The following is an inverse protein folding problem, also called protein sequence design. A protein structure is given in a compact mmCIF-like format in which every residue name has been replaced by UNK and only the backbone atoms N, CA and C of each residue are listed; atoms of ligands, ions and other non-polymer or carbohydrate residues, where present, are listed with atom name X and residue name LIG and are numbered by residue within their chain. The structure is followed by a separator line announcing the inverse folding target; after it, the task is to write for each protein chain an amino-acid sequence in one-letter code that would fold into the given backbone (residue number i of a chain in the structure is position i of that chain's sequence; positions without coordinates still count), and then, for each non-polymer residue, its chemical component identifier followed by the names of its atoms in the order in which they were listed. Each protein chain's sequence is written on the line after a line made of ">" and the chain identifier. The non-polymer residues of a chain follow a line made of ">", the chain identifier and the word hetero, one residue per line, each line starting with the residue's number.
data_IF_331782280755
#
_entry.id   IF_331782280755
#
_cell.length_a   1.000
_cell.length_b   1.000
_cell.length_c   1.000
_cell.angle_alpha   90.00
_cell.angle_beta   90.00
_cell.angle_gamma   90.00
#
_symmetry.space_group_name_H-M   'P 1'
#
loop_
_entity.id
_entity.type
_entity.pdbx_description
1 polymer ?
#
# COMPACT_ATOMS: atom_id res chain seq x y z
N UNK A 1 -50.58 25.91 -20.09
CA UNK A 1 -50.27 24.70 -19.05
C UNK A 1 -48.80 25.25 -19.47
N UNK A 2 -48.92 25.33 -17.31
CA UNK A 2 -47.75 25.64 -17.16
C UNK A 2 -46.56 24.48 -16.83
N UNK A 3 -45.04 24.68 -17.09
CA UNK A 3 -43.93 24.26 -17.76
C UNK A 3 -43.82 22.44 -16.84
N UNK A 4 -43.18 21.90 -18.06
CA UNK A 4 -42.00 20.70 -17.79
C UNK A 4 -41.02 20.91 -16.86
N UNK A 5 -41.49 20.69 -16.05
CA UNK A 5 -39.52 20.70 -15.17
C UNK A 5 -38.54 19.60 -15.65
N UNK A 6 -37.43 19.67 -16.13
CA UNK A 6 -36.51 19.08 -16.35
C UNK A 6 -36.03 18.22 -15.12
N UNK A 7 -36.54 16.77 -14.86
CA UNK A 7 -36.40 15.75 -14.06
C UNK A 7 -35.60 15.27 -14.31
N UNK A 8 -34.10 15.78 -13.79
CA UNK A 8 -32.40 15.50 -14.34
C UNK A 8 -31.56 16.18 -13.02
N UNK A 9 -31.87 16.53 -12.48
CA UNK A 9 -31.05 16.70 -11.42
C UNK A 9 -30.95 15.33 -10.73
N UNK A 10 -30.02 14.34 -10.97
CA UNK A 10 -29.18 13.76 -10.95
C UNK A 10 -28.82 13.98 -9.22
N UNK A 11 -28.84 13.18 -7.84
CA UNK A 11 -28.43 13.04 -6.92
C UNK A 11 -27.24 13.11 -6.79
N UNK A 12 -26.08 13.65 -6.09
CA UNK A 12 -24.61 13.38 -6.13
C UNK A 12 -24.18 12.33 -5.62
N UNK A 13 -24.07 11.76 -6.55
CA UNK A 13 -23.36 10.10 -6.58
C UNK A 13 -22.06 10.68 -6.45
N UNK A 14 -21.36 11.45 -5.63
CA UNK A 14 -20.13 11.63 -5.32
C UNK A 14 -19.65 12.68 -3.62
N UNK A 15 -19.05 12.84 -3.41
CA UNK A 15 -18.58 13.62 -2.45
C UNK A 15 -19.04 15.05 -1.80
N UNK A 16 -19.97 15.74 -1.58
CA UNK A 16 -20.46 17.18 -1.72
C UNK A 16 -20.00 17.71 -0.48
N UNK A 17 -19.72 18.98 -0.20
CA UNK A 17 -19.26 19.64 1.17
C UNK A 17 -19.36 19.31 1.95
N UNK A 18 -20.83 19.01 2.75
CA UNK A 18 -20.81 18.73 3.67
C UNK A 18 -20.91 17.03 4.00
N UNK A 19 -20.45 16.25 3.29
CA UNK A 19 -19.76 15.11 3.61
C UNK A 19 -18.45 15.34 3.50
N UNK A 20 -17.72 16.46 3.51
CA UNK A 20 -15.94 16.82 3.38
C UNK A 20 -15.82 16.92 4.55
N UNK A 21 -17.13 18.17 5.21
CA UNK A 21 -16.75 18.44 6.50
C UNK A 21 -17.34 17.39 7.49
N UNK A 22 -18.01 16.42 7.43
CA UNK A 22 -18.50 15.27 7.94
C UNK A 22 -17.08 14.57 8.20
N UNK A 23 -16.17 14.33 7.22
CA UNK A 23 -15.36 13.59 7.11
C UNK A 23 -14.05 14.12 7.74
N UNK A 24 -13.80 15.58 7.69
CA UNK A 24 -12.61 16.12 7.84
C UNK A 24 -12.68 16.55 10.24
N UNK A 25 -14.27 16.53 10.41
CA UNK A 25 -14.65 16.48 11.57
C UNK A 25 -14.29 14.97 12.31
N UNK A 26 -14.87 13.91 11.78
CA UNK A 26 -13.95 12.46 12.02
C UNK A 26 -12.63 12.61 12.15
N UNK A 27 -12.06 12.95 11.31
CA UNK A 27 -10.38 12.99 11.15
C UNK A 27 -9.88 13.56 12.24
N UNK A 28 -10.14 14.44 12.46
CA UNK A 28 -9.59 16.03 13.67
C UNK A 28 -10.53 14.91 15.19
N UNK A 29 -11.47 14.34 15.11
CA UNK A 29 -11.77 13.46 16.31
C UNK A 29 -10.92 11.97 16.08
N UNK A 30 -10.30 11.74 15.23
CA UNK A 30 -8.82 10.64 15.73
C UNK A 30 -9.87 9.19 14.78
N UNK A 31 -10.93 9.68 14.23
CA UNK A 31 -12.07 8.58 13.71
C UNK A 31 -11.63 7.96 12.31
N UNK A 32 -11.74 6.93 11.91
CA UNK A 32 -11.11 5.90 10.74
C UNK A 32 -12.50 6.79 9.26
N UNK A 33 -12.02 7.53 8.93
CA UNK A 33 -12.96 7.95 7.75
C UNK A 33 -12.44 7.17 6.78
N UNK A 34 -13.26 6.20 6.16
CA UNK A 34 -13.33 5.78 5.14
C UNK A 34 -14.44 6.03 3.52
N UNK A 35 -13.95 5.99 1.98
CA UNK A 35 -14.54 6.30 0.98
C UNK A 35 -13.83 5.30 -0.07
N UNK A 36 -14.83 5.09 -0.88
CA UNK A 36 -14.50 3.96 -2.25
C UNK A 36 -14.68 5.18 -3.47
N UNK A 37 -13.78 4.87 -4.10
CA UNK A 37 -13.59 5.55 -5.61
C UNK A 37 -14.24 5.14 -6.68
N UNK A 38 -14.71 6.00 -7.44
CA UNK A 38 -15.94 5.93 -8.58
C UNK A 38 -16.00 5.35 -9.44
N UNK A 39 -14.39 5.81 -9.75
CA UNK A 39 -14.31 5.06 -11.06
C UNK A 39 -12.28 3.95 -10.86
N UNK A 40 -11.78 3.33 -12.14
CA UNK A 40 -10.97 2.08 -11.64
C UNK A 40 -9.77 3.13 -12.29
N UNK A 41 -8.83 2.57 -11.35
CA UNK A 41 -7.64 3.08 -11.74
C UNK A 41 -6.63 1.82 -12.14
N UNK A 42 -6.64 1.22 -13.18
CA UNK A 42 -6.15 -0.33 -13.49
C UNK A 42 -4.49 -0.43 -13.16
N UNK A 43 -3.77 1.10 -13.90
CA UNK A 43 -2.77 1.32 -13.23
C UNK A 43 -1.99 1.22 -11.89
N UNK A 44 -2.67 1.32 -10.93
CA UNK A 44 -2.32 1.11 -9.70
C UNK A 44 -3.00 0.01 -9.46
N UNK A 45 -3.92 -1.15 -9.54
CA UNK A 45 -4.66 -2.11 -9.58
C UNK A 45 -6.07 -1.63 -9.29
N UNK A 46 -6.61 -0.84 -9.07
CA UNK A 46 -8.17 0.06 -8.20
C UNK A 46 -8.66 -0.60 -8.93
N UNK A 47 -9.76 -0.88 -8.45
CA UNK A 47 -11.20 -1.44 -9.12
C UNK A 47 -12.23 0.02 -9.03
N UNK A 48 -13.27 0.31 -9.34
CA UNK A 48 -14.32 0.70 -9.38
C UNK A 48 -15.16 0.46 -7.79
N UNK A 49 -15.61 1.36 -6.87
CA UNK A 49 -15.79 0.90 -6.02
C UNK A 49 -14.63 0.50 -4.56
N UNK A 50 -13.19 0.44 -5.24
CA UNK A 50 -12.18 0.37 -4.48
C UNK A 50 -12.51 1.29 -2.32
N UNK A 51 -12.13 0.63 -1.69
CA UNK A 51 -12.17 1.36 -0.77
C UNK A 51 -10.91 2.13 -0.55
N UNK A 52 -10.69 3.57 0.08
CA UNK A 52 -9.72 4.03 0.78
C UNK A 52 -9.88 4.65 1.55
N UNK A 53 -8.85 4.92 2.65
CA UNK A 53 -8.66 5.54 4.02
C UNK A 53 -8.48 6.68 4.25
N UNK A 54 -9.23 7.43 4.80
CA UNK A 54 -8.99 8.87 4.44
C UNK A 54 -7.71 9.43 5.58
N UNK A 55 -6.61 10.61 4.88
CA UNK A 55 -5.79 10.97 6.14
C UNK A 55 -5.74 12.43 5.95
N UNK A 56 -6.20 13.40 5.13
CA UNK A 56 -6.57 14.71 5.32
C UNK A 56 -7.08 15.06 4.25
N UNK A 57 -7.83 16.38 4.33
CA UNK A 57 -8.91 16.98 3.36
C UNK A 57 -8.41 18.32 3.63
N UNK A 58 -8.44 19.08 1.87
CA UNK A 58 -7.74 20.47 1.57
C UNK A 58 -8.85 20.47 0.63
N UNK A 59 -9.72 21.46 1.39
CA UNK A 59 -10.93 22.03 0.64
C UNK A 59 -11.61 20.86 -0.24
N UNK A 60 -11.38 20.59 -1.40
CA UNK A 60 -12.23 19.38 -2.51
C UNK A 60 -11.17 18.31 -2.67
N UNK A 61 -9.87 18.51 -2.51
CA UNK A 61 -9.08 17.16 -3.07
C UNK A 61 -8.60 16.47 -1.46
N UNK A 62 -9.05 15.25 -1.00
CA UNK A 62 -8.47 14.42 -0.32
C UNK A 62 -7.39 13.89 -0.51
N UNK A 63 -6.65 13.51 0.95
CA UNK A 63 -5.58 12.49 0.78
C UNK A 63 -5.81 11.43 1.13
N UNK A 64 -5.70 10.28 0.43
CA UNK A 64 -6.29 8.84 0.75
C UNK A 64 -5.24 7.79 0.55
N UNK A 65 -5.30 6.80 1.39
CA UNK A 65 -4.83 5.84 0.91
C UNK A 65 -5.48 4.38 -0.22
N UNK A 66 -5.86 4.53 -0.94
CA UNK A 66 -6.58 2.93 -1.41
C UNK A 66 -6.02 1.85 -1.18
N UNK A 67 -7.16 0.79 -0.62
CA UNK A 67 -6.47 -0.63 -0.41
C UNK A 67 -6.38 -1.54 -1.81
N UNK A 68 -5.02 -1.33 -1.80
CA UNK A 68 -4.10 -2.51 -3.15
C UNK A 68 -2.78 -1.38 -2.99
N UNK A 69 -2.79 0.33 -2.38
CA UNK A 69 -1.80 0.88 -2.91
C UNK A 69 -1.05 1.52 -1.63
N UNK A 70 0.05 1.18 -0.86
CA UNK A 70 0.12 1.88 0.04
C UNK A 70 0.54 3.63 0.28
N UNK A 71 0.55 3.72 -1.03
CA UNK A 71 1.22 5.39 -1.09
C UNK A 71 -0.36 6.28 -0.63
N UNK A 72 -0.05 7.58 -0.83
CA UNK A 72 -0.74 8.34 -0.31
C UNK A 72 -1.23 9.28 -1.31
N UNK A 73 -2.20 9.01 -2.17
CA UNK A 73 -2.67 9.84 -3.10
C UNK A 73 -3.93 11.04 -3.18
N UNK A 74 -3.76 12.03 -3.68
CA UNK A 74 -4.42 12.93 -3.66
C UNK A 74 -5.90 12.61 -4.73
N UNK A 75 -6.69 12.80 -4.63
CA UNK A 75 -8.25 12.69 -5.37
C UNK A 75 -9.28 13.78 -5.12
N UNK A 76 -9.98 13.93 -6.35
CA UNK A 76 -10.55 15.19 -5.68
C UNK A 76 -12.29 14.57 -5.42
N UNK A 77 -13.63 15.29 -4.71
CA UNK A 77 -14.58 14.97 -4.41
C UNK A 77 -15.12 14.32 -5.30
N UNK A 78 -15.13 14.80 -6.36
CA UNK A 78 -16.06 14.28 -7.43
C UNK A 78 -15.67 12.47 -8.17
N UNK A 79 -14.79 12.39 -7.53
CA UNK A 79 -14.16 10.85 -8.14
C UNK A 79 -14.46 9.61 -6.73
N UNK A 80 -14.89 10.48 -5.85
CA UNK A 80 -15.20 9.35 -4.47
C UNK A 80 -16.40 9.76 -3.79
N UNK A 81 -16.62 8.56 -2.92
CA UNK A 81 -17.96 8.24 -2.91
C UNK A 81 -18.05 7.98 -1.97
N UNK A 82 -18.99 8.15 -1.03
CA UNK A 82 -19.43 8.24 0.58
C UNK A 82 -19.98 6.45 1.10
N UNK A 83 -20.16 5.65 0.20
CA UNK A 83 -20.57 3.87 -0.05
C UNK A 83 -20.41 3.50 -1.19
N UNK A 84 -19.94 2.40 -1.27
CA UNK A 84 -19.73 1.87 -2.37
C UNK A 84 -20.83 1.65 -3.22
N UNK A 85 -20.45 1.80 -4.18
CA UNK A 85 -21.08 1.23 -5.30
C UNK A 85 -20.89 0.04 -5.93
N UNK A 86 -22.15 -0.81 -5.61
CA UNK A 86 -21.61 -2.14 -6.04
C UNK A 86 -21.14 -2.09 -7.40
N UNK A 87 -19.69 -2.71 -7.19
CA UNK A 87 -19.17 -2.54 -8.65
C UNK A 87 -20.06 -3.98 -9.53
N UNK A 88 -20.36 -3.15 -11.21
CA UNK A 88 -20.93 -3.32 -11.62
C UNK A 88 -20.56 -4.86 -11.88
N UNK A 89 -21.72 -6.05 -11.57
CA UNK A 89 -21.35 -7.71 -12.03
C UNK A 89 -20.72 -8.03 -13.18
N UNK A 90 -19.85 -8.26 -13.48
CA UNK A 90 -19.00 -9.28 -14.63
C UNK A 90 -20.30 -10.46 -14.33
N UNK A 91 -20.58 -10.80 -15.30
CA UNK A 91 -22.33 -11.13 -15.28
C UNK A 91 -22.47 -12.51 -14.09
N UNK A 92 -23.26 -12.71 -13.10
CA UNK A 92 -23.29 -13.72 -12.65
C UNK A 92 -24.09 -14.86 -13.25
N UNK A 93 -23.01 -15.79 -13.52
CA UNK A 93 -23.51 -17.05 -13.77
C UNK A 93 -24.82 -17.46 -13.56
N UNK A 94 -25.90 -17.75 -14.40
CA UNK A 94 -26.95 -18.03 -13.40
C UNK A 94 -27.16 -19.52 -12.80
N UNK A 95 -27.56 -19.19 -11.84
CA UNK A 95 -27.96 -20.16 -10.80
C UNK A 95 -29.29 -19.85 -10.74
N UNK A 96 -30.02 -20.99 -11.24
CA UNK A 96 -31.08 -21.51 -11.69
C UNK A 96 -32.27 -21.69 -10.19
N UNK A 97 -33.56 -20.91 -10.14
CA UNK A 97 -34.00 -20.56 -8.99
C UNK A 97 -34.68 -22.30 -8.76
N UNK A 98 -35.17 -22.74 -7.45
CA UNK A 98 -35.43 -24.34 -7.37
C UNK A 98 -36.96 -24.43 -6.90
N UNK A 99 -37.46 -25.28 -6.90
CA UNK A 99 -38.65 -25.69 -6.45
C UNK A 99 -40.23 -25.64 -7.14
N UNK A 100 -41.33 -26.47 -6.94
CA UNK A 100 -41.49 -27.68 -6.45
C UNK A 100 -42.09 -28.68 -7.15
N UNK A 101 -41.38 -30.06 -6.50
CA UNK A 101 -42.11 -31.48 -6.55
C UNK A 101 -43.80 -31.58 -7.64
N UNK A 102 -43.58 -32.91 -8.56
CA UNK A 102 -44.26 -34.15 -7.87
C UNK A 102 -43.91 -35.41 -8.82
N UNK A 103 -43.48 -36.53 -8.23
CA UNK A 103 -43.46 -38.24 -8.40
C UNK A 103 -43.36 -38.27 -10.02
N UNK A 104 -42.35 -39.78 -9.94
CA UNK A 104 -42.61 -41.00 -8.97
C UNK A 104 -41.22 -41.75 -9.58
N UNK A 105 -40.45 -42.75 -9.35
CA UNK A 105 -41.47 -44.18 -8.84
C UNK A 105 -39.57 -44.75 -8.31
N UNK A 106 -39.54 -44.58 -6.86
CA UNK A 106 -39.83 -46.57 -6.37
C UNK A 106 -39.09 -47.59 -7.33
N UNK A 107 -38.12 -47.97 -6.20
CA UNK A 107 -37.55 -48.17 -4.91
C UNK A 107 -35.99 -49.40 -5.05
N UNK A 108 -35.63 -49.75 -4.20
CA UNK A 108 -35.19 -49.70 -2.68
C UNK A 108 -33.72 -49.87 -2.59
N UNK A 109 -33.36 -49.40 -1.59
CA UNK A 109 -32.88 -49.66 -0.70
C UNK A 109 -31.00 -50.03 -0.02
N UNK A 110 -30.96 -49.82 1.68
CA UNK A 110 -29.72 -48.95 2.19
C UNK A 110 -28.62 -49.33 3.08
N UNK A 111 -28.44 -49.21 4.28
CA UNK A 111 -26.98 -49.09 4.67
C UNK A 111 -26.86 -50.01 5.52
N UNK A 112 -25.69 -49.96 6.80
CA UNK A 112 -24.74 -48.91 7.25
C UNK A 112 -23.43 -49.16 7.28
N UNK A 113 -22.59 -48.89 7.16
CA UNK A 113 -21.43 -48.85 8.13
C UNK A 113 -20.32 -49.99 8.57
N UNK A 114 -19.29 -49.96 9.62
CA UNK A 114 -18.04 -49.30 9.87
C UNK A 114 -16.58 -49.69 9.75
N UNK A 115 -15.63 -48.79 10.33
CA UNK A 115 -14.64 -49.26 11.50
C UNK A 115 -12.79 -49.15 10.64
N UNK A 116 -12.15 -48.61 10.94
CA UNK A 116 -10.84 -48.95 11.37
C UNK A 116 -10.78 -50.13 11.34
N UNK A 117 -9.24 -50.37 11.44
CA UNK A 117 -7.66 -49.81 11.85
C UNK A 117 -6.57 -50.78 11.21
N UNK A 118 -5.54 -50.01 10.66
CA UNK A 118 -3.78 -50.35 11.04
C UNK A 118 -3.17 -51.12 9.88
N UNK A 119 -2.21 -51.65 9.81
CA UNK A 119 -1.27 -51.63 10.39
C UNK A 119 0.06 -52.10 9.86
N UNK A 120 1.44 -51.39 10.01
CA UNK A 120 2.98 -51.99 10.06
C UNK A 120 3.50 -52.22 8.62
N UNK A 121 4.24 -51.90 8.31
CA UNK A 121 5.92 -52.85 9.10
C UNK A 121 6.90 -52.31 8.29
N UNK A 122 8.12 -51.84 8.86
CA UNK A 122 9.13 -52.28 9.34
C UNK A 122 10.21 -53.38 8.39
N UNK A 123 11.50 -53.26 9.03
CA UNK A 123 12.87 -52.69 8.88
C UNK A 123 13.84 -52.98 8.79
N UNK A 124 15.32 -52.22 8.71
CA UNK A 124 16.80 -52.79 8.79
C UNK A 124 17.02 -53.73 8.00
N UNK A 125 18.83 -54.09 7.99
CA UNK A 125 19.67 -52.93 8.69
C UNK A 125 21.04 -52.47 8.06
N UNK A 126 22.03 -52.19 8.27
CA UNK A 126 23.26 -51.07 7.75
C UNK A 126 24.51 -52.59 7.69
N UNK A 127 25.61 -52.18 7.16
CA UNK A 127 26.68 -51.36 8.08
C UNK A 127 27.06 -51.10 7.86
N UNK A 128 28.15 -50.38 7.82
CA UNK A 128 29.39 -48.94 8.09
C UNK A 128 30.46 -49.21 7.31
N UNK A 129 31.08 -47.96 6.83
CA UNK A 129 32.91 -47.97 6.60
C UNK A 129 33.11 -46.17 6.98
N UNK A 130 34.31 -46.24 7.56
CA UNK A 130 34.79 -45.29 7.94
C UNK A 130 35.83 -44.03 7.68
N UNK A 131 35.48 -43.10 7.56
CA UNK A 131 37.24 -41.72 7.54
C UNK A 131 36.88 -40.47 7.42
N UNK A 132 37.62 -40.16 8.73
CA UNK A 132 38.01 -38.51 9.19
C UNK A 132 36.67 -37.42 8.58
N UNK A 133 37.32 -36.15 9.67
CA UNK A 133 36.02 -35.26 9.33
C UNK A 133 36.51 -33.66 8.48
N UNK A 134 35.69 -32.99 8.45
CA UNK A 134 35.57 -31.67 7.95
C UNK A 134 34.58 -30.99 9.13
N UNK A 135 35.15 -29.93 10.03
CA UNK A 135 34.14 -29.43 10.55
C UNK A 135 33.24 -28.66 10.19
N UNK A 136 31.80 -29.07 9.87
CA UNK A 136 30.88 -28.16 9.29
C UNK A 136 30.49 -27.18 10.26
N UNK A 137 29.99 -25.97 9.80
CA UNK A 137 29.45 -25.12 10.16
C UNK A 137 28.19 -24.98 10.91
N UNK A 138 28.22 -25.82 12.06
CA UNK A 138 26.75 -25.53 12.51
C UNK A 138 26.41 -24.46 12.83
N UNK A 139 24.97 -24.57 12.58
CA UNK A 139 24.37 -22.68 12.24
C UNK A 139 24.20 -22.63 13.40
N UNK A 140 24.90 -21.87 14.24
CA UNK A 140 25.02 -21.20 15.52
C UNK A 140 23.41 -20.69 15.90
N UNK A 141 22.69 -21.49 16.84
CA UNK A 141 20.75 -20.83 17.22
C UNK A 141 21.15 -19.91 17.97
N UNK A 142 21.14 -18.34 17.41
CA UNK A 142 21.48 -17.33 17.69
C UNK A 142 20.75 -17.28 19.07
N UNK A 143 20.75 -17.15 20.05
CA UNK A 143 20.39 -16.78 21.33
C UNK A 143 19.89 -15.85 21.41
N UNK A 144 17.98 -15.44 21.88
CA UNK A 144 17.56 -14.23 21.85
C UNK A 144 18.22 -13.11 23.16
N UNK A 145 19.22 -12.93 22.86
CA UNK A 145 20.13 -12.28 23.83
C UNK A 145 19.00 -10.62 24.22
N UNK A 146 18.57 -11.05 25.41
CA UNK A 146 17.22 -9.79 26.09
C UNK A 146 16.92 -8.64 26.09
N UNK A 147 17.20 -7.83 24.05
CA UNK A 147 17.55 -6.85 24.32
C UNK A 147 16.84 -5.70 25.51
N UNK A 148 17.19 -5.33 26.30
CA UNK A 148 15.99 -3.70 27.35
C UNK A 148 15.27 -3.10 26.42
N UNK A 149 14.75 -2.27 27.04
CA UNK A 149 13.38 -1.49 26.69
C UNK A 149 14.36 -0.54 26.24
N UNK A 150 14.88 -0.24 25.17
CA UNK A 150 15.55 1.10 24.63
C UNK A 150 14.57 1.44 23.19
N UNK A 151 14.42 2.85 23.00
CA UNK A 151 14.10 3.22 21.35
C UNK A 151 15.07 2.80 20.55
N UNK A 152 15.49 2.10 19.44
CA UNK A 152 16.33 2.25 18.58
C UNK A 152 15.22 3.14 17.32
N UNK A 153 16.20 3.93 16.64
CA UNK A 153 15.67 5.20 15.76
C UNK A 153 16.95 4.54 14.30
N UNK A 154 16.07 3.58 13.17
CA UNK A 154 16.92 3.72 11.99
C UNK A 154 16.38 4.77 10.60
N UNK A 155 17.73 5.48 10.57
CA UNK A 155 17.40 6.30 9.27
C UNK A 155 17.66 5.56 8.06
N UNK A 156 16.77 5.87 6.99
CA UNK A 156 17.28 5.33 5.57
C UNK A 156 17.55 6.70 4.39
N UNK A 157 18.25 6.50 4.00
CA UNK A 157 18.51 7.78 3.16
C UNK A 157 18.34 7.60 1.91
N UNK A 158 17.58 7.46 0.80
CA UNK A 158 17.34 7.13 -0.65
C UNK A 158 18.49 7.90 -1.88
N UNK A 159 18.82 7.58 -2.87
CA UNK A 159 19.01 8.26 -3.82
C UNK A 159 18.03 9.48 -4.54
N UNK A 160 17.35 9.17 -4.76
CA UNK A 160 16.27 10.54 -5.43
C UNK A 160 15.30 11.21 -4.14
N UNK A 161 15.96 11.27 -2.82
CA UNK A 161 15.70 12.08 -1.79
C UNK A 161 14.91 11.68 -1.23
N UNK A 162 14.29 10.22 -1.25
CA UNK A 162 13.38 9.62 -0.45
C UNK A 162 13.98 9.49 0.64
N UNK A 163 13.84 9.76 1.87
CA UNK A 163 14.05 9.62 3.02
C UNK A 163 13.48 9.04 4.07
N UNK A 164 13.17 7.68 4.99
CA UNK A 164 11.99 7.59 5.77
C UNK A 164 13.47 6.94 7.03
N UNK A 165 12.39 7.25 8.20
CA UNK A 165 12.66 6.74 9.55
C UNK A 165 11.82 5.87 10.19
N UNK A 166 12.41 4.95 10.73
CA UNK A 166 12.34 3.64 10.84
C UNK A 166 12.05 3.34 12.61
N UNK A 167 11.27 3.31 13.41
CA UNK A 167 11.40 3.80 14.69
C UNK A 167 10.71 2.53 15.56
N UNK A 168 12.02 1.76 15.65
CA UNK A 168 11.90 0.37 17.67
C UNK A 168 11.39 0.41 18.55
N UNK A 169 10.64 -0.16 19.21
CA UNK A 169 10.48 0.00 20.54
C UNK A 169 10.57 -1.01 21.48
N UNK A 170 12.02 -1.20 22.17
CA UNK A 170 12.34 -2.74 22.85
C UNK A 170 12.70 -3.71 21.86
N UNK A 171 11.88 -5.04 22.67
CA UNK A 171 11.92 -6.23 21.60
C UNK A 171 10.87 -6.24 20.57
N UNK A 172 10.03 -5.30 20.40
CA UNK A 172 8.71 -5.09 19.74
C UNK A 172 9.63 -5.05 17.95
N UNK A 173 8.11 -5.14 17.11
CA UNK A 173 8.66 -4.93 15.59
C UNK A 173 9.32 -3.74 15.52
N UNK A 174 9.72 -3.09 14.59
CA UNK A 174 9.99 -1.72 14.13
C UNK A 174 8.78 -1.14 13.54
N UNK A 175 8.50 0.11 13.78
CA UNK A 175 7.06 0.85 12.97
C UNK A 175 6.99 0.61 11.74
N UNK A 176 6.21 1.23 11.15
CA UNK A 176 6.22 1.59 9.68
C UNK A 176 7.21 2.44 9.26
N UNK A 177 7.79 2.50 7.95
CA UNK A 177 8.88 3.75 7.95
C UNK A 177 7.96 5.24 7.77
N UNK A 178 8.40 5.58 8.20
CA UNK A 178 7.74 7.33 7.91
C UNK A 178 8.28 8.28 7.14
N UNK A 179 8.35 8.77 6.07
CA UNK A 179 9.01 9.26 5.40
C UNK A 179 8.63 11.06 5.75
N UNK A 180 10.66 11.49 5.48
CA UNK A 180 10.70 12.70 6.47
C UNK A 180 11.61 13.57 5.64
N UNK A 181 12.11 14.85 5.10
CA UNK A 181 12.74 15.44 4.80
C UNK A 181 14.44 15.52 5.02
N UNK A 182 15.35 15.56 4.34
CA UNK A 182 16.75 15.08 4.45
C UNK A 182 17.18 16.65 5.58
N UNK A 183 16.61 17.69 5.34
CA UNK A 183 16.54 18.85 6.19
C UNK A 183 15.83 18.65 7.83
N UNK A 184 14.97 17.59 7.99
CA UNK A 184 14.27 17.64 9.08
C UNK A 184 14.71 16.48 10.22
N UNK A 185 15.93 15.44 9.07
CA UNK A 185 16.88 14.61 10.02
C UNK A 185 18.29 15.36 9.94
N UNK A 186 18.70 16.29 9.42
CA UNK A 186 19.66 17.03 9.55
C UNK A 186 19.79 17.75 11.05
N UNK A 187 18.51 18.55 11.08
CA UNK A 187 18.22 19.08 12.32
C UNK A 187 18.00 18.00 13.97
N UNK A 188 17.44 17.26 13.80
CA UNK A 188 17.13 16.05 14.87
C UNK A 188 18.78 15.42 15.08
N UNK A 189 19.41 14.67 13.96
CA UNK A 189 20.85 14.39 14.01
C UNK A 189 21.52 15.29 15.00
N UNK A 190 21.23 16.48 14.59
CA UNK A 190 22.61 17.89 15.22
C UNK A 190 21.94 17.91 16.61
N UNK A 191 20.51 18.11 16.86
CA UNK A 191 19.73 17.93 18.53
C UNK A 191 20.39 16.56 18.72
N UNK A 192 20.42 15.61 18.45
CA UNK A 192 21.30 14.42 19.31
C UNK A 192 22.43 14.51 19.40
N UNK A 193 23.75 15.59 18.87
CA UNK A 193 24.91 16.54 19.27
C UNK A 193 25.83 14.91 18.80
N UNK A 194 25.82 13.81 18.05
CA UNK A 194 26.81 13.04 17.40
C UNK A 194 27.26 13.15 16.57
N UNK A 195 28.35 14.39 16.32
CA UNK A 195 29.36 14.95 15.71
C UNK A 195 29.71 13.59 14.26
N UNK A 196 29.89 12.53 14.78
CA UNK A 196 29.92 11.60 13.62
C UNK A 196 28.70 11.27 12.64
N UNK A 197 28.00 11.20 12.73
CA UNK A 197 26.40 11.11 12.56
C UNK A 197 25.56 12.50 11.96
N UNK A 198 26.30 13.53 12.07
CA UNK A 198 25.87 15.12 11.44
C UNK A 198 26.69 14.42 10.15
N UNK A 199 27.89 14.85 10.57
CA UNK A 199 28.72 14.71 9.25
C UNK A 199 28.17 13.88 7.97
N UNK A 200 28.21 12.45 8.80
CA UNK A 200 27.62 11.38 7.66
C UNK A 200 26.44 11.73 6.72
N UNK A 201 25.68 12.45 7.78
CA UNK A 201 24.27 12.73 7.35
C UNK A 201 23.80 13.92 6.19
N UNK A 202 25.18 15.46 6.67
CA UNK A 202 25.49 16.75 5.76
C UNK A 202 25.92 15.74 4.47
N UNK A 203 27.46 15.10 4.85
CA UNK A 203 27.66 14.77 3.29
C UNK A 203 27.26 13.61 2.72
N UNK A 204 25.83 13.07 2.67
CA UNK A 204 24.65 12.29 1.77
C UNK A 204 24.24 13.39 1.71
N UNK A 205 23.06 14.90 2.47
CA UNK A 205 23.06 15.51 1.66
C UNK A 205 23.41 16.33 0.36
N UNK A 206 24.49 16.84 0.93
CA UNK A 206 25.60 17.56 0.10
C UNK A 206 25.63 16.58 -1.44
N UNK A 207 25.72 15.25 -1.30
CA UNK A 207 26.09 14.78 -2.28
C UNK A 207 24.74 14.07 -3.03
N UNK A 208 23.65 14.25 -2.45
CA UNK A 208 22.34 13.84 -3.09
C UNK A 208 21.54 15.68 -3.96
N UNK A 209 22.25 16.96 -3.17
CA UNK A 209 22.12 17.99 -3.89
C UNK A 209 22.57 18.19 -4.89
N UNK A 210 23.97 17.64 -5.04
CA UNK A 210 25.00 17.29 -6.60
C UNK A 210 24.55 17.00 -7.61
N UNK A 211 23.93 15.45 -6.66
CA UNK A 211 23.39 14.79 -7.89
C UNK A 211 22.05 15.46 -8.94
N UNK A 212 21.78 15.70 -7.36
CA UNK A 212 20.09 16.52 -8.24
C UNK A 212 19.96 17.56 -9.28
N UNK A 213 21.11 18.72 -8.49
CA UNK A 213 21.44 19.81 -9.68
C UNK A 213 22.59 18.86 -11.16
N UNK A 214 23.32 18.49 -11.07
CA UNK A 214 23.79 17.85 -12.29
C UNK A 214 22.51 17.03 -13.32
N UNK A 215 21.77 16.70 -12.61
CA UNK A 215 20.56 16.08 -13.33
C UNK A 215 19.19 17.38 -13.81
N UNK A 216 19.57 18.56 -13.16
CA UNK A 216 18.74 19.71 -13.39
C UNK A 216 19.89 20.19 -14.82
N UNK A 217 21.12 19.94 -14.18
CA UNK A 217 21.86 20.75 -15.82
C UNK A 217 21.91 19.54 -17.26
N UNK A 218 21.43 18.60 -17.20
CA UNK A 218 21.29 17.38 -18.28
C UNK A 218 19.96 18.01 -18.99
N UNK A 219 18.22 17.95 -17.83
CA UNK A 219 17.52 18.11 -18.41
C UNK A 219 17.36 19.96 -18.98
N UNK A 220 18.32 20.92 -18.78
CA UNK A 220 18.37 22.21 -19.32
C UNK A 220 18.54 22.25 -20.33
N UNK A 221 19.78 21.43 -20.59
CA UNK A 221 20.47 21.35 -21.34
C UNK A 221 19.39 20.81 -23.15
N UNK A 222 18.88 19.35 -22.64
CA UNK A 222 17.58 18.94 -23.17
C UNK A 222 16.53 19.58 -23.70
N UNK A 223 16.13 20.71 -22.59
CA UNK A 223 15.02 21.52 -23.26
C UNK A 223 15.78 22.46 -24.17
N UNK A 224 16.71 22.98 -23.85
CA UNK A 224 17.10 24.06 -24.72
C UNK A 224 17.40 23.90 -25.95
N UNK A 225 18.17 22.68 -26.48
CA UNK A 225 18.34 21.91 -27.95
C UNK A 225 16.91 21.18 -28.49
N UNK A 226 15.83 20.68 -27.40
CA UNK A 226 14.46 20.87 -27.83
C UNK A 226 14.07 22.52 -28.26
N UNK A 227 14.41 23.20 -27.62
CA UNK A 227 13.53 24.85 -28.19
C UNK A 227 14.44 25.57 -29.81
N UNK A 228 15.65 24.90 -28.98
CA UNK A 228 16.21 25.16 -30.58
C UNK A 228 16.07 25.00 -31.85
N UNK A 229 15.80 23.19 -31.89
CA UNK A 229 14.70 22.55 -33.06
C UNK A 229 13.37 23.03 -32.98
N UNK A 230 12.46 23.30 -32.31
CA UNK A 230 11.27 23.83 -32.38
C UNK A 230 11.82 25.69 -33.16
N UNK A 231 12.47 26.14 -32.68
CA UNK A 231 12.51 27.37 -33.04
C UNK A 231 13.50 27.13 -34.94
N UNK A 232 14.40 26.26 -35.20
CA UNK A 232 14.86 26.06 -36.31
C UNK A 232 13.37 25.16 -37.37
N UNK A 233 12.64 25.27 -36.70
CA UNK A 233 11.02 24.82 -37.52
C UNK A 233 9.89 25.65 -37.29
N UNK A 234 10.59 27.00 -37.06
CA UNK A 234 9.76 27.77 -37.12
C UNK A 234 8.34 28.17 -36.11
N UNK A 235 8.22 27.41 -35.07
CA UNK A 235 7.21 26.95 -34.14
C UNK A 235 7.28 27.50 -33.08
N UNK A 236 7.02 29.37 -33.64
CA UNK A 236 7.03 30.64 -33.17
C UNK A 236 6.32 31.67 -33.21
N UNK A 237 4.86 31.38 -33.96
CA UNK A 237 3.65 32.44 -33.44
C UNK A 237 2.56 32.02 -32.98
#
# INVERSE_FOLDING_TARGET
>A
MPPRRRSGAAAPDHLTAENLETLAAAIAEGKRATVYLREAMPSLGLEAGASAKVISVQGNTLLIRPKGVDDELPFEAEELLMRRIPAAKSAPAPAAPATPVVHQEIEPGPPPAPKTPAAKTVATPAPAATAVPKPAAVPAKRTSKKVPAGVSVTIHAGADNDWSVTVAHGAKRPGKAVPVSPDAVERAVRELGEETAIEAVESIIVAARNLAAARVDELSRQLEDARKALEALGAVE
#
